data_IF_412465666114
#
_entry.id   IF_412465666114
#
_cell.length_a   1.000
_cell.length_b   1.000
_cell.length_c   1.000
_cell.angle_alpha   90.00
_cell.angle_beta   90.00
_cell.angle_gamma   90.00
#
_symmetry.space_group_name_H-M   'P 1'
#
loop_
_entity.id
_entity.type
_entity.pdbx_description
1 polymer ?
#
# COMPACT_ATOMS: atom_id res chain seq x y z
N UNK A 1 3.55 -18.32 -17.95
CA UNK A 1 3.78 -16.88 -18.43
C UNK A 1 3.41 -15.89 -17.58
N UNK A 2 4.15 -15.29 -16.25
CA UNK A 2 3.64 -13.63 -15.49
C UNK A 2 2.83 -12.93 -16.60
N UNK A 3 2.43 -12.31 -15.85
CA UNK A 3 1.53 -11.06 -16.21
C UNK A 3 2.14 -9.94 -15.49
N UNK A 4 2.49 -8.46 -15.98
CA UNK A 4 2.58 -7.52 -15.50
C UNK A 4 1.20 -6.59 -15.66
N UNK A 5 0.50 -5.73 -14.79
CA UNK A 5 -0.60 -5.16 -14.65
C UNK A 5 -0.05 -3.72 -14.31
N UNK A 6 -0.27 -2.89 -15.06
CA UNK A 6 -0.01 -1.15 -14.87
C UNK A 6 -1.12 -0.60 -14.58
N UNK A 7 -0.87 -0.01 -13.61
CA UNK A 7 -2.21 0.53 -13.04
C UNK A 7 -1.91 1.72 -12.49
N UNK A 8 -2.74 2.91 -12.77
CA UNK A 8 -2.89 4.29 -12.49
C UNK A 8 -2.97 4.72 -10.91
N UNK A 9 -4.00 3.78 -9.98
CA UNK A 9 -4.34 3.86 -9.03
C UNK A 9 -4.30 2.45 -8.04
N UNK A 10 -3.73 2.45 -6.76
CA UNK A 10 -3.62 1.20 -6.37
C UNK A 10 -4.66 0.13 -6.14
N UNK A 11 -6.10 0.94 -5.90
CA UNK A 11 -7.35 0.03 -5.57
C UNK A 11 -7.92 -0.22 -6.75
N UNK A 12 -7.31 -0.07 -8.16
CA UNK A 12 -7.43 -0.72 -9.04
C UNK A 12 -7.08 -2.29 -9.32
N UNK A 13 -5.79 -2.68 -7.89
CA UNK A 13 -5.67 -3.94 -7.84
C UNK A 13 -6.61 -4.74 -6.96
N UNK A 14 -7.49 -4.09 -6.56
CA UNK A 14 -7.94 -5.12 -5.60
C UNK A 14 -9.67 -5.62 -6.85
N UNK A 15 -9.85 -4.70 -7.48
CA UNK A 15 -11.05 -4.82 -8.52
C UNK A 15 -10.20 -5.61 -9.66
N UNK A 16 -9.05 -5.76 -9.96
CA UNK A 16 -8.39 -7.21 -10.79
C UNK A 16 -9.00 -8.15 -9.89
N UNK A 17 -8.38 -8.26 -8.22
CA UNK A 17 -8.45 -9.48 -7.77
C UNK A 17 -9.97 -10.18 -7.92
N UNK A 18 -10.82 -9.21 -8.01
CA UNK A 18 -12.69 -9.45 -7.93
C UNK A 18 -12.70 -10.13 -9.07
N UNK A 19 -12.54 -9.23 -10.26
CA UNK A 19 -12.24 -9.92 -11.45
C UNK A 19 -11.80 -11.33 -11.51
N UNK A 20 -10.89 -11.50 -11.10
CA UNK A 20 -10.39 -12.36 -11.00
C UNK A 20 -10.89 -13.88 -10.83
N UNK A 21 -11.50 -13.54 -9.37
CA UNK A 21 -12.11 -14.66 -8.17
C UNK A 21 -10.69 -15.08 -7.51
N UNK A 22 -9.66 -14.08 -7.58
CA UNK A 22 -8.50 -14.44 -6.81
C UNK A 22 -8.77 -14.38 -5.31
N UNK A 23 -8.57 -15.29 -4.67
CA UNK A 23 -8.33 -15.51 -2.98
C UNK A 23 -7.04 -16.16 -2.55
N UNK A 24 -6.97 -16.11 -1.23
CA UNK A 24 -5.43 -16.76 -0.50
C UNK A 24 -4.55 -16.33 -1.01
N UNK A 25 -4.34 -14.96 -1.61
CA UNK A 25 -2.95 -14.32 -2.10
C UNK A 25 -2.21 -14.29 -0.93
N UNK A 26 -0.81 -14.23 -1.57
CA UNK A 26 0.54 -14.22 -0.59
C UNK A 26 0.60 -12.94 -1.29
N UNK A 27 0.49 -11.48 -1.16
CA UNK A 27 1.63 -10.64 -1.49
C UNK A 27 2.98 -10.05 -1.23
N UNK A 28 3.65 -9.59 -1.65
CA UNK A 28 4.64 -8.43 -1.55
C UNK A 28 4.11 -7.51 -2.12
N UNK A 29 4.51 -6.45 -1.05
CA UNK A 29 3.87 -4.79 -1.45
C UNK A 29 5.65 -4.02 -1.08
N UNK A 30 5.81 -3.68 -2.25
CA UNK A 30 6.56 -2.44 -1.84
C UNK A 30 5.75 -1.24 -2.49
N UNK A 31 6.18 -0.85 -1.53
CA UNK A 31 5.68 0.81 -1.16
C UNK A 31 6.28 1.45 -0.11
N UNK A 32 6.42 3.15 -0.37
CA UNK A 32 6.54 3.51 0.81
C UNK A 32 5.64 3.96 1.96
N UNK A 33 4.02 3.86 1.86
CA UNK A 33 2.75 3.72 2.47
C UNK A 33 2.28 1.73 2.71
N UNK A 34 1.54 1.57 4.00
CA UNK A 34 0.78 0.42 3.87
C UNK A 34 -0.02 0.06 3.10
N UNK A 35 -1.11 1.07 2.57
CA UNK A 35 -2.27 0.98 2.18
C UNK A 35 -3.49 0.15 2.97
N UNK A 36 -3.11 -0.10 4.05
CA UNK A 36 -3.81 -0.76 5.72
C UNK A 36 -4.61 0.12 6.26
N UNK A 37 -4.94 1.39 5.60
CA UNK A 37 -5.53 2.23 6.62
C UNK A 37 -7.14 2.13 7.51
N UNK A 38 -7.21 2.23 8.56
CA UNK A 38 -8.55 1.46 8.70
C UNK A 38 -8.39 0.12 9.25
N UNK A 39 -6.94 -0.36 9.16
CA UNK A 39 -6.96 -1.61 9.70
C UNK A 39 -5.89 -1.79 11.59
N UNK A 40 -6.33 -2.55 12.24
CA UNK A 40 -5.92 -2.83 13.37
C UNK A 40 -5.16 -4.16 12.94
N UNK A 41 -4.05 -4.76 13.44
CA UNK A 41 -3.42 -6.00 13.17
C UNK A 41 -2.86 -6.38 14.79
N UNK A 42 -3.09 -7.32 15.24
CA UNK A 42 -2.39 -8.08 16.00
C UNK A 42 -1.25 -9.16 15.51
N UNK A 43 -0.39 -8.77 15.72
CA UNK A 43 1.12 -9.45 15.30
C UNK A 43 1.84 -10.51 16.07
N UNK A 44 1.12 -10.44 17.29
CA UNK A 44 1.54 -12.06 18.24
C UNK A 44 0.31 -13.12 17.53
N UNK A 45 -1.05 -13.01 17.25
CA UNK A 45 -2.20 -13.51 17.14
C UNK A 45 -2.18 -13.90 15.29
N UNK A 46 -1.63 -13.15 14.32
CA UNK A 46 -1.55 -13.09 13.28
C UNK A 46 -3.30 -12.93 12.56
N UNK A 47 -3.83 -11.93 13.67
CA UNK A 47 -4.84 -11.39 12.84
C UNK A 47 -5.25 -10.04 12.71
N UNK A 48 -6.43 -9.85 11.59
CA UNK A 48 -6.54 -8.51 11.65
C UNK A 48 -7.89 -8.28 11.80
N UNK A 49 -8.46 -6.50 12.16
CA UNK A 49 -9.48 -6.18 12.59
C UNK A 49 -9.76 -5.18 11.89
N UNK A 50 -11.02 -4.75 11.29
CA UNK A 50 -11.44 -3.52 11.05
C UNK A 50 -11.93 -2.51 12.16
N UNK A 51 -11.04 -1.23 12.01
CA UNK A 51 -11.58 -0.23 12.96
C UNK A 51 -12.35 1.21 12.34
N UNK A 52 -12.84 1.52 12.94
CA UNK A 52 -14.18 2.25 12.55
C UNK A 52 -13.61 4.04 12.90
N UNK A 53 -12.65 4.13 12.47
CA UNK A 53 -11.52 5.37 12.68
C UNK A 53 -11.88 5.67 11.24
N UNK A 54 -11.58 5.20 9.89
CA UNK A 54 -11.94 6.05 8.96
C UNK A 54 -13.02 5.76 8.02
N UNK A 55 -13.60 6.12 6.53
CA UNK A 55 -14.03 5.84 5.83
C UNK A 55 -14.74 4.48 5.14
N UNK A 56 -15.70 4.13 5.59
CA UNK A 56 -15.77 2.75 5.08
C UNK A 56 -15.69 2.41 3.23
N UNK A 57 -15.29 3.59 2.74
CA UNK A 57 -15.26 3.90 1.08
C UNK A 57 -13.89 3.20 0.88
N UNK A 58 -13.85 2.60 -0.31
CA UNK A 58 -12.60 1.84 -1.11
C UNK A 58 -11.80 3.60 -1.55
N UNK A 59 -10.59 3.27 -1.39
CA UNK A 59 -9.36 4.20 -1.65
C UNK A 59 -8.47 3.33 -1.67
N UNK A 60 -7.20 4.32 -2.53
CA UNK A 60 -5.71 4.12 -2.59
C UNK A 60 -5.35 3.22 -1.45
N UNK A 61 -5.92 4.39 -0.34
CA UNK A 61 -5.02 4.03 1.14
C UNK A 61 -5.23 3.15 1.73
N UNK A 62 -6.44 2.52 1.60
CA UNK A 62 -7.14 1.32 2.08
C UNK A 62 -7.71 0.18 1.58
N UNK A 63 -7.41 0.05 0.40
CA UNK A 63 -7.95 -1.36 -0.66
C UNK A 63 -6.76 -2.47 0.34
N UNK A 64 -5.84 -2.40 0.81
CA UNK A 64 -5.02 -3.56 1.28
C UNK A 64 -6.36 -4.27 2.35
N UNK A 65 -6.80 -2.84 3.06
CA UNK A 65 -8.20 -3.09 4.21
C UNK A 65 -8.80 -4.09 3.60
N UNK A 66 -9.57 -3.60 2.75
CA UNK A 66 -10.42 -4.27 2.24
C UNK A 66 -10.05 -5.75 1.57
N UNK A 67 -9.41 -6.13 0.65
CA UNK A 67 -8.45 -7.13 0.35
C UNK A 67 -8.35 -8.46 1.51
N UNK A 68 -7.98 -7.88 2.48
CA UNK A 68 -7.86 -9.04 3.68
C UNK A 68 -9.28 -9.02 4.52
N UNK A 69 -10.15 -8.27 4.77
CA UNK A 69 -11.19 -8.34 4.98
C UNK A 69 -12.12 -8.86 4.51
N UNK A 70 -11.73 -9.02 2.90
CA UNK A 70 -12.93 -10.15 2.04
C UNK A 70 -12.23 -11.56 1.85
N UNK A 71 -11.40 -11.81 2.70
CA UNK A 71 -10.32 -12.78 2.34
C UNK A 71 -9.71 -13.23 1.33
N UNK A 72 -9.40 -12.44 0.67
CA UNK A 72 -8.44 -12.42 -0.59
C UNK A 72 -7.12 -12.27 -0.22
N UNK A 73 -6.58 -11.66 0.54
CA UNK A 73 -5.24 -11.55 1.07
C UNK A 73 -4.76 -12.41 2.28
N UNK A 74 -4.20 -13.71 2.49
CA UNK A 74 -4.00 -14.32 3.55
C UNK A 74 -2.64 -14.16 4.28
N UNK A 75 -1.65 -13.58 3.37
CA UNK A 75 -0.38 -13.32 3.40
C UNK A 75 -0.13 -11.53 2.86
N UNK A 76 0.60 -10.80 3.40
CA UNK A 76 1.23 -9.52 3.30
C UNK A 76 2.43 -9.21 4.15
N UNK A 77 3.40 -9.35 2.82
CA UNK A 77 4.95 -8.48 3.46
C UNK A 77 4.87 -7.41 2.76
N UNK A 78 4.58 -6.37 3.79
CA UNK A 78 5.15 -4.79 3.74
C UNK A 78 6.32 -4.84 3.44
N UNK A 79 7.30 -3.88 2.34
CA UNK A 79 8.53 -3.76 1.81
C UNK A 79 8.92 -2.54 1.62
N UNK A 80 9.39 -1.84 2.63
CA UNK A 80 9.34 -0.37 2.28
C UNK A 80 10.94 -0.10 2.33
N UNK A 81 11.43 1.41 1.92
CA UNK A 81 12.73 1.84 1.70
C UNK A 81 12.90 2.95 2.88
N UNK A 82 13.80 3.57 3.14
CA UNK A 82 14.09 4.88 4.14
C UNK A 82 14.40 5.68 3.27
N UNK A 83 13.70 7.34 3.80
CA UNK A 83 12.73 7.57 4.47
C UNK A 83 11.19 6.23 3.74
N UNK A 84 10.89 6.57 4.43
CA UNK A 84 9.65 5.47 3.92
C UNK A 84 8.83 3.93 5.29
N UNK A 85 7.89 3.46 5.20
CA UNK A 85 7.24 2.42 6.14
C UNK A 85 6.46 3.28 7.36
N UNK A 86 6.00 2.36 8.38
CA UNK A 86 5.22 3.28 9.69
C UNK A 86 5.46 4.64 10.07
N UNK A 87 6.92 4.66 10.34
CA UNK A 87 7.41 6.07 10.67
C UNK A 87 7.09 7.12 10.11
N UNK A 88 6.81 7.16 8.51
CA UNK A 88 6.64 8.00 7.20
C UNK A 88 5.31 7.72 6.59
N UNK A 89 4.47 7.04 7.06
CA UNK A 89 3.00 6.73 6.54
C UNK A 89 1.95 7.19 7.72
N UNK A 90 1.66 8.34 7.14
CA UNK A 90 0.14 9.06 8.21
C UNK A 90 -1.27 8.08 7.26
N UNK A 91 -1.72 7.87 8.33
CA UNK A 91 -2.80 6.87 8.15
C UNK A 91 -2.30 5.00 8.51
N UNK A 92 -1.08 4.93 9.11
CA UNK A 92 -0.45 3.53 9.03
C UNK A 92 -1.12 2.66 9.36
N UNK A 93 -1.33 1.19 9.08
CA UNK A 93 -1.79 0.63 10.46
C UNK A 93 -1.75 0.74 11.99
N UNK A 94 -2.38 0.23 12.22
CA UNK A 94 -2.58 0.30 13.79
C UNK A 94 -2.33 -1.18 14.36
N UNK A 95 -1.08 -1.27 15.27
CA UNK A 95 -0.90 -2.55 16.00
C UNK A 95 -1.12 -2.28 17.61
N UNK A 96 -1.17 -3.27 18.03
CA UNK A 96 -1.91 -3.74 19.48
C UNK A 96 -0.84 -2.93 20.70
N UNK A 97 0.22 -3.10 20.00
CA UNK A 97 1.46 -2.36 20.61
C UNK A 97 1.02 -0.86 21.11
N UNK A 98 0.28 -0.29 19.85
CA UNK A 98 0.57 1.30 19.96
C UNK A 98 -0.35 2.06 20.72
N UNK A 99 -0.23 2.79 21.21
CA UNK A 99 -1.21 3.82 22.17
C UNK A 99 -2.46 3.69 21.87
N UNK A 100 -2.86 4.08 20.53
CA UNK A 100 -4.08 4.01 20.26
C UNK A 100 -4.92 2.79 19.49
N UNK A 101 -3.96 1.64 19.28
CA UNK A 101 -4.25 0.64 18.83
C UNK A 101 -4.68 0.03 20.19
N UNK A 102 -3.77 0.13 21.10
CA UNK A 102 -4.48 -0.79 22.83
C UNK A 102 -6.31 -0.25 23.35
N UNK A 103 -6.62 0.98 23.07
CA UNK A 103 -8.03 1.55 23.31
C UNK A 103 -8.86 0.90 22.13
N UNK A 104 -8.48 0.62 20.95
CA UNK A 104 -9.50 0.09 19.91
C UNK A 104 -8.93 -1.38 19.78
N UNK A 105 -8.46 -2.31 20.47
CA UNK A 105 -8.59 -3.68 21.38
C UNK A 105 -9.56 -3.59 21.92
N UNK A 106 -9.21 -3.09 22.97
CA UNK A 106 -10.25 -2.90 24.09
C UNK A 106 -11.45 -3.36 23.40
N UNK A 107 -12.05 -1.96 22.36
CA UNK A 107 -13.51 -1.94 22.56
C UNK A 107 -13.69 -2.82 21.38
N UNK A 108 -12.62 -3.58 20.64
CA UNK A 108 -13.15 -4.71 19.85
C UNK A 108 -13.76 -6.07 20.25
N UNK A 109 -12.77 -6.27 21.58
CA UNK A 109 -13.29 -6.97 22.56
C UNK A 109 -14.08 -7.25 23.00
N UNK A 110 -15.25 -5.83 23.39
CA UNK A 110 -16.25 -5.78 23.88
C UNK A 110 -17.50 -6.10 22.91
N UNK A 111 -17.08 -5.92 21.74
CA UNK A 111 -18.17 -5.86 20.63
C UNK A 111 -18.39 -6.97 19.34
N UNK A 112 -17.30 -8.28 20.05
CA UNK A 112 -17.26 -8.95 19.09
C UNK A 112 -16.96 -9.24 17.87
N UNK A 113 -16.09 -8.56 17.02
CA UNK A 113 -16.35 -8.39 15.98
C UNK A 113 -15.16 -9.51 15.27
N UNK A 114 -15.76 -9.95 14.21
CA UNK A 114 -14.86 -11.08 13.69
C UNK A 114 -13.60 -10.30 13.16
N UNK A 115 -12.68 -11.23 13.63
CA UNK A 115 -11.07 -11.46 12.77
C UNK A 115 -11.33 -11.99 11.91
N UNK A 116 -10.07 -11.53 10.81
CA UNK A 116 -9.46 -12.46 9.57
C UNK A 116 -7.95 -12.92 10.02
N UNK A 117 -8.01 -14.13 9.77
CA UNK A 117 -6.72 -14.45 9.85
C UNK A 117 -5.58 -14.24 8.52
N UNK A 118 -4.45 -13.34 9.11
CA UNK A 118 -3.31 -12.94 7.99
C UNK A 118 -2.13 -13.15 8.54
N UNK A 119 -1.17 -13.69 7.87
CA UNK A 119 0.01 -13.52 8.02
C UNK A 119 0.78 -12.31 7.29
N UNK A 120 1.63 -11.62 8.33
CA UNK A 120 1.50 -10.31 8.02
C UNK A 120 2.91 -10.03 8.35
N UNK A 121 3.61 -8.99 7.95
CA UNK A 121 5.56 -9.17 8.15
C UNK A 121 5.82 -7.54 7.36
N UNK A 122 6.00 -6.88 8.21
CA UNK A 122 7.03 -5.78 7.74
C UNK A 122 8.89 -5.93 7.65
N UNK A 123 8.84 -5.12 6.48
CA UNK A 123 10.45 -5.56 6.26
C UNK A 123 11.18 -4.07 5.81
N UNK A 124 12.23 -3.33 5.87
CA UNK A 124 13.22 -2.58 5.42
C UNK A 124 13.99 -3.51 3.63
N UNK A 125 13.62 -2.63 2.86
CA UNK A 125 14.31 -3.60 1.38
C UNK A 125 15.62 -3.90 1.48
N UNK A 126 16.17 -3.51 2.47
CA UNK A 126 17.80 -3.79 2.65
C UNK A 126 17.97 -4.91 3.16
N UNK A 127 16.95 -5.54 4.23
CA UNK A 127 16.69 -6.66 4.51
C UNK A 127 15.87 -7.63 3.78
N UNK A 128 14.88 -7.20 3.14
CA UNK A 128 14.23 -8.47 2.38
C UNK A 128 14.69 -9.43 1.27
N UNK A 129 14.59 -10.51 1.63
CA UNK A 129 15.07 -11.63 1.21
C UNK A 129 15.01 -12.35 -0.19
N UNK A 130 14.22 -10.89 -1.30
CA UNK A 130 13.16 -11.17 -2.15
C UNK A 130 11.68 -12.29 -1.97
N UNK A 131 11.79 -12.58 -3.09
CA UNK A 131 9.89 -13.36 -3.02
C UNK A 131 9.92 -14.65 -2.62
N UNK A 132 9.26 -15.55 -2.08
CA UNK A 132 8.76 -16.69 -1.62
C UNK A 132 8.12 -17.33 -3.13
N UNK A 133 7.95 -18.52 -3.29
CA UNK A 133 7.35 -19.02 -4.57
C UNK A 133 5.77 -19.14 -3.76
N UNK A 134 5.16 -18.63 -5.23
CA UNK A 134 3.39 -18.22 -5.17
C UNK A 134 3.13 -17.06 -4.51
N UNK A 135 4.23 -16.33 -4.25
CA UNK A 135 3.74 -14.20 -4.52
C UNK A 135 3.73 -14.09 -5.42
N UNK A 136 2.39 -12.91 -5.42
CA UNK A 136 2.75 -11.92 -6.41
C UNK A 136 2.85 -10.52 -5.48
N UNK A 137 3.50 -10.32 -6.90
CA UNK A 137 4.19 -9.03 -6.36
C UNK A 137 3.96 -7.60 -7.21
N UNK A 138 3.17 -6.27 -5.84
CA UNK A 138 2.58 -5.25 -6.21
C UNK A 138 3.72 -4.04 -5.40
N UNK A 139 3.91 -3.27 -6.59
CA UNK A 139 4.85 -2.02 -6.89
C UNK A 139 4.41 -0.92 -7.06
N UNK A 140 4.37 -0.28 -6.18
CA UNK A 140 4.12 1.20 -6.05
C UNK A 140 5.36 1.70 -6.82
N UNK A 141 5.02 2.87 -7.63
CA UNK A 141 5.92 3.95 -8.09
C UNK A 141 6.64 4.32 -6.57
N UNK A 142 5.92 5.20 -6.21
CA UNK A 142 6.88 6.12 -4.59
C UNK A 142 7.62 4.72 -4.38
N UNK A 143 7.62 4.06 -4.23
CA UNK A 143 8.84 3.10 -3.21
C UNK A 143 9.98 3.73 -4.32
N UNK A 144 10.23 3.80 -5.46
CA UNK A 144 11.28 4.99 -5.99
C UNK A 144 11.40 5.76 -6.09
N UNK A 145 10.27 6.29 -6.08
CA UNK A 145 9.91 7.92 -6.26
C UNK A 145 9.64 8.51 -6.09
N UNK A 146 8.97 8.40 -4.78
CA UNK A 146 8.33 9.43 -3.72
C UNK A 146 9.09 10.86 -3.43
N UNK A 147 7.57 11.70 -3.30
CA UNK A 147 8.24 12.92 -3.09
C UNK A 147 9.37 13.04 -1.75
N UNK A 148 9.36 12.29 -1.12
CA UNK A 148 10.31 12.67 0.45
C UNK A 148 11.36 11.69 -0.47
N UNK A 149 11.88 11.19 -1.65
CA UNK A 149 13.48 10.76 -2.31
C UNK A 149 13.73 12.43 -3.20
N UNK A 150 15.35 12.19 -3.11
CA UNK A 150 15.66 13.15 -3.66
C UNK A 150 15.74 12.49 -5.26
N UNK A 151 15.75 13.48 -6.19
CA UNK A 151 14.73 13.09 -7.43
C UNK A 151 16.20 12.51 -8.25
N UNK A 152 17.18 12.72 -8.04
CA UNK A 152 18.48 12.44 -8.64
C UNK A 152 18.98 10.33 -8.26
N UNK A 153 18.07 10.38 -7.49
CA UNK A 153 18.45 8.81 -6.91
C UNK A 153 17.59 7.50 -7.56
N UNK A 154 16.23 8.33 -8.22
CA UNK A 154 15.06 7.63 -8.29
C UNK A 154 16.30 6.20 -9.67
N UNK A 155 16.75 6.56 -10.61
CA UNK A 155 17.62 5.82 -11.26
C UNK A 155 18.32 4.89 -10.47
N UNK A 156 18.87 5.41 -10.03
CA UNK A 156 20.04 4.53 -9.10
C UNK A 156 19.07 3.05 -8.39
N UNK A 157 18.04 3.59 -7.57
CA UNK A 157 17.10 2.57 -6.47
C UNK A 157 16.38 1.61 -7.76
N UNK A 158 16.03 1.93 -9.14
CA UNK A 158 15.41 1.23 -9.69
C UNK A 158 16.52 0.35 -10.63
N UNK A 159 17.88 0.64 -10.87
CA UNK A 159 18.80 0.03 -11.51
C UNK A 159 19.36 -1.29 -9.88
N UNK A 160 19.34 -0.50 -8.85
CA UNK A 160 19.66 -1.42 -7.54
C UNK A 160 18.41 -2.29 -7.36
N UNK A 161 17.16 -2.32 -7.56
CA UNK A 161 16.08 -3.40 -7.67
C UNK A 161 16.06 -4.45 -8.75
N UNK A 162 16.70 -3.70 -10.51
CA UNK A 162 16.84 -4.80 -11.84
C UNK A 162 17.42 -5.46 -11.40
N UNK A 163 18.73 -4.89 -10.97
CA UNK A 163 20.08 -5.50 -10.36
C UNK A 163 20.09 -6.62 -9.21
N UNK A 164 18.61 -7.01 -8.39
CA UNK A 164 18.64 -8.22 -7.55
C UNK A 164 18.30 -9.41 -8.39
N UNK A 165 19.22 -10.45 -7.44
CA UNK A 165 18.93 -12.07 -8.18
C UNK A 165 17.49 -12.33 -7.86
N UNK A 166 16.93 -13.03 -8.67
CA UNK A 166 15.45 -13.35 -8.55
C UNK A 166 15.31 -14.67 -8.65
N UNK A 167 15.73 -15.42 -7.58
CA UNK A 167 15.76 -16.99 -8.04
C UNK A 167 14.47 -17.66 -8.43
N UNK A 168 13.42 -16.68 -7.91
CA UNK A 168 12.13 -17.12 -7.40
C UNK A 168 11.02 -15.84 -8.57
N UNK A 169 10.66 -16.21 -9.67
CA UNK A 169 9.89 -15.48 -10.55
C UNK A 169 8.56 -15.45 -9.69
N UNK A 170 7.98 -14.16 -9.75
CA UNK A 170 6.62 -13.78 -9.10
C UNK A 170 5.25 -14.41 -10.00
N UNK A 171 3.99 -14.73 -9.22
CA UNK A 171 3.06 -15.22 -9.91
C UNK A 171 2.45 -14.84 -10.67
N UNK A 172 1.93 -12.99 -10.21
CA UNK A 172 1.88 -12.09 -11.17
C UNK A 172 2.56 -10.59 -10.39
N UNK A 173 2.32 -9.63 -11.34
CA UNK A 173 2.98 -8.47 -10.58
C UNK A 173 1.65 -7.54 -10.94
N UNK A 174 1.58 -6.25 -10.44
CA UNK A 174 1.28 -4.74 -10.44
C UNK A 174 2.37 -4.32 -10.22
N UNK A 175 2.50 -3.00 -11.18
CA UNK A 175 3.09 -1.83 -10.80
C UNK A 175 2.24 -0.87 -10.85
N UNK A 176 1.92 0.43 -10.14
CA UNK A 176 1.07 1.50 -9.71
C UNK A 176 1.89 3.15 -10.22
N UNK A 177 1.24 3.71 -10.48
CA UNK A 177 1.84 5.22 -10.58
C UNK A 177 1.78 6.03 -9.98
N UNK A 178 1.39 5.75 -8.98
CA UNK A 178 0.59 7.08 -7.72
C UNK A 178 1.19 8.50 -8.06
N UNK A 179 0.68 9.02 -9.18
CA UNK A 179 1.12 10.45 -9.25
C UNK A 179 1.30 11.54 -8.00
N UNK A 180 0.23 11.51 -7.14
CA UNK A 180 -0.03 12.26 -6.14
C UNK A 180 1.11 11.91 -5.12
N UNK A 181 1.84 11.08 -4.98
CA UNK A 181 2.91 10.95 -3.80
C UNK A 181 4.34 10.47 -4.77
N UNK A 182 4.36 10.29 -6.24
CA UNK A 182 5.80 10.47 -6.83
C UNK A 182 6.22 11.73 -7.23
N UNK A 183 7.20 12.02 -7.90
CA UNK A 183 7.74 12.49 -8.43
C UNK A 183 7.51 12.58 -10.15
N UNK A 184 6.60 13.42 -10.62
CA UNK A 184 6.72 13.83 -11.98
C UNK A 184 7.29 12.94 -13.04
N UNK A 185 7.56 11.88 -13.06
CA UNK A 185 7.81 10.86 -13.80
C UNK A 185 8.00 9.52 -14.61
N UNK A 186 6.81 9.95 -15.47
CA UNK A 186 6.06 9.18 -15.84
C UNK A 186 6.78 8.40 -17.32
N UNK A 187 7.62 8.79 -18.06
CA UNK A 187 8.88 8.45 -18.75
C UNK A 187 9.54 7.01 -18.26
N UNK A 188 10.39 7.65 -17.11
CA UNK A 188 10.98 7.07 -16.22
C UNK A 188 10.00 5.71 -15.78
N UNK A 189 8.82 5.80 -15.36
CA UNK A 189 8.08 4.33 -14.97
C UNK A 189 7.41 3.90 -16.07
N UNK A 190 7.52 4.28 -17.24
CA UNK A 190 7.20 3.60 -18.15
C UNK A 190 8.31 2.58 -18.89
N UNK A 191 9.48 3.18 -19.04
CA UNK A 191 10.72 2.97 -19.01
C UNK A 191 11.07 1.86 -17.66
N UNK A 192 10.48 1.66 -16.38
CA UNK A 192 10.75 0.33 -15.69
C UNK A 192 10.22 -0.38 -15.74
N UNK A 193 8.59 -0.38 -16.41
CA UNK A 193 7.44 -1.07 -16.68
C UNK A 193 8.22 -2.10 -17.73
N UNK A 194 8.48 -1.58 -18.51
CA UNK A 194 9.25 -2.28 -19.90
C UNK A 194 10.27 -3.23 -19.57
N UNK A 195 11.43 -2.77 -18.98
CA UNK A 195 12.67 -3.52 -18.35
C UNK A 195 12.20 -4.40 -17.50
N UNK A 196 11.27 -4.29 -16.42
CA UNK A 196 10.65 -5.29 -15.53
C UNK A 196 9.75 -6.43 -16.30
N UNK A 197 9.03 -5.87 -17.42
CA UNK A 197 8.07 -6.78 -18.61
C UNK A 197 9.24 -8.18 -18.96
N UNK A 198 10.47 -6.93 -19.57
CA UNK A 198 11.47 -7.66 -20.30
C UNK A 198 11.94 -8.73 -19.39
N UNK A 199 13.02 -8.37 -17.91
CA UNK A 199 13.54 -9.37 -17.24
C UNK A 199 12.68 -10.57 -16.71
N UNK A 200 11.32 -10.62 -16.39
CA UNK A 200 10.55 -11.38 -15.99
C UNK A 200 9.75 -12.04 -17.45
N UNK A 201 9.90 -11.71 -18.19
CA UNK A 201 9.43 -12.80 -19.49
C UNK A 201 8.16 -12.34 -19.45
N UNK A 202 7.57 -11.17 -18.71
CA UNK A 202 5.86 -11.05 -18.65
C UNK A 202 4.91 -10.26 -19.85
N UNK A 203 3.79 -10.24 -19.65
CA UNK A 203 2.71 -9.92 -20.45
C UNK A 203 2.73 -8.70 -19.99
N UNK A 204 3.12 -7.55 -20.69
CA UNK A 204 2.77 -6.10 -20.06
C UNK A 204 0.73 -5.78 -20.43
N UNK A 205 0.01 -5.72 -19.73
CA UNK A 205 -1.08 -5.70 -19.71
C UNK A 205 -1.85 -3.87 -19.04
N UNK A 206 -2.32 -2.96 -19.50
CA UNK A 206 -2.40 -1.63 -18.80
C UNK A 206 -3.75 -1.83 -18.35
N UNK A 207 -4.28 -1.62 -17.52
CA UNK A 207 -5.67 -1.55 -16.72
C UNK A 207 -6.34 -0.26 -16.82
N UNK A 208 -7.66 -0.53 -17.93
CA UNK A 208 -8.23 0.82 -17.65
C UNK A 208 -8.57 1.15 -16.26
N UNK A 209 -8.92 2.79 -16.11
CA UNK A 209 -9.43 3.40 -14.98
C UNK A 209 -10.87 2.91 -14.59
N UNK A 210 -11.31 2.11 -13.16
CA UNK A 210 -12.10 2.15 -12.99
C UNK A 210 -13.25 3.07 -13.23
N UNK A 211 -14.66 3.04 -13.79
CA UNK A 211 -15.50 3.94 -13.51
C UNK A 211 -16.22 4.20 -12.49
N UNK A 212 -15.42 5.52 -12.30
CA UNK A 212 -15.75 5.89 -10.76
C UNK A 212 -17.57 6.49 -10.68
N UNK A 213 -18.24 6.19 -9.72
CA UNK A 213 -19.27 6.82 -9.86
C UNK A 213 -19.39 8.02 -9.61
N UNK A 214 -19.98 8.95 -9.99
CA UNK A 214 -19.87 10.54 -9.54
C UNK A 214 -19.56 10.70 -8.07
N UNK A 215 -18.58 11.27 -7.40
CA UNK A 215 -18.59 11.42 -6.08
C UNK A 215 -19.30 12.20 -5.63
N UNK A 216 -20.89 12.50 -5.03
CA UNK A 216 -21.38 13.68 -4.02
C UNK A 216 -20.17 14.26 -3.24
N UNK A 217 -19.93 15.31 -3.31
CA UNK A 217 -18.88 15.81 -2.33
C UNK A 217 -19.63 15.44 -0.64
N UNK A 218 -18.97 14.60 0.20
CA UNK A 218 -19.47 14.41 1.86
C UNK A 218 -19.29 15.85 2.16
N UNK A 219 -20.83 15.90 2.45
CA UNK A 219 -21.19 17.56 2.93
C UNK A 219 -20.26 18.32 3.54
N UNK A 220 -19.14 18.17 4.40
CA UNK A 220 -18.47 19.05 5.08
C UNK A 220 -17.47 19.34 4.06
N UNK A 221 -17.01 18.73 3.22
CA UNK A 221 -16.19 18.99 2.16
C UNK A 221 -16.20 20.55 1.24
N UNK A 222 -18.37 20.66 0.99
CA UNK A 222 -18.93 21.75 0.75
C UNK A 222 -18.58 22.91 1.36
N UNK A 223 -18.39 23.01 2.40
CA UNK A 223 -17.97 23.87 3.52
C UNK A 223 -16.66 24.78 3.76
N UNK A 224 -16.28 24.13 3.52
CA UNK A 224 -14.36 23.83 3.60
C UNK A 224 -13.45 24.73 2.05
N UNK A 225 -13.30 25.92 1.93
CA UNK A 225 -12.65 26.37 1.12
C UNK A 225 -11.20 25.08 0.67
N UNK A 226 -10.90 24.67 -0.41
CA UNK A 226 -10.13 24.23 -0.69
C UNK A 226 -8.62 24.06 0.06
N UNK A 227 -8.39 26.01 -0.64
CA UNK A 227 -7.35 25.91 0.16
C UNK A 227 -6.67 26.08 1.62
N UNK A 228 -7.87 25.94 2.56
CA UNK A 228 -8.08 25.85 3.97
C UNK A 228 -7.62 24.30 4.27
N UNK A 229 -8.52 23.81 3.45
CA UNK A 229 -8.69 22.24 3.27
C UNK A 229 -7.06 21.58 3.42
N UNK A 230 -6.52 22.09 2.16
CA UNK A 230 -5.21 22.04 2.17
C UNK A 230 -4.35 22.18 3.24
N UNK A 231 -4.61 23.20 3.55
CA UNK A 231 -3.55 23.67 4.75
C UNK A 231 -3.94 23.01 6.26
N UNK A 232 -4.89 22.44 6.83
CA UNK A 232 -5.46 22.25 7.30
C UNK A 232 -4.86 20.38 7.65
N UNK A 233 -5.27 20.37 6.34
CA UNK A 233 -4.46 18.28 5.70
C UNK A 233 -3.01 18.76 6.29
N UNK A 234 -2.48 19.14 5.94
CA UNK A 234 -1.04 19.70 5.89
C UNK A 234 -0.68 19.55 7.19
N UNK A 235 -1.24 20.42 8.28
CA UNK A 235 -0.81 21.06 9.90
C UNK A 235 -1.37 19.84 10.21
N UNK A 236 -2.32 18.77 10.21
CA UNK A 236 -2.58 17.40 10.20
C UNK A 236 -1.45 16.34 10.32
N UNK A 237 -1.01 16.24 9.06
CA UNK A 237 0.26 15.25 8.28
C UNK A 237 0.78 16.01 9.08
N UNK A 238 1.43 16.84 8.95
CA UNK A 238 2.84 17.33 9.60
C UNK A 238 3.21 16.96 11.14
N UNK A 239 2.42 17.52 11.97
CA UNK A 239 1.89 16.47 13.93
C UNK A 239 1.82 15.64 13.81
N UNK A 240 1.18 14.54 12.51
CA UNK A 240 0.78 13.26 13.15
C UNK A 240 1.82 12.42 12.47
N UNK A 241 2.55 12.92 11.65
CA UNK A 241 4.58 12.43 10.82
C UNK A 241 5.22 12.92 12.41
N UNK A 242 5.44 13.99 12.60
CA UNK A 242 6.71 14.03 14.01
C UNK A 242 5.82 13.42 15.22
N UNK A 243 4.76 13.41 15.38
CA UNK A 243 4.69 12.46 16.72
C UNK A 243 4.94 11.19 16.35
N UNK A 244 4.55 10.36 15.03
CA UNK A 244 5.44 9.20 15.02
C UNK A 244 6.70 8.53 14.30
N UNK A 245 7.44 9.97 14.26
CA UNK A 245 8.95 9.91 14.46
C UNK A 245 9.31 10.03 15.64
N UNK A 246 8.25 10.29 16.58
CA UNK A 246 8.48 10.06 18.58
C UNK A 246 8.39 9.00 18.85
N UNK A 247 7.91 7.80 18.07
CA UNK A 247 7.04 6.53 18.51
C UNK A 247 5.63 6.67 18.18
N UNK A 248 4.94 7.56 18.62
CA UNK A 248 3.77 7.64 19.35
C UNK A 248 2.85 7.54 18.06
N UNK A 249 1.89 6.61 18.30
CA UNK A 249 0.99 5.37 17.21
C UNK A 249 -0.11 5.45 17.69
#
# INVERSE_FOLDING_TARGET
MTTLYMIEQHDQLLHLWREQRAVGLRVVHLDFHCDLRGLLINRRTQQAYQINDQPPELDEGNFLTHAIMEGRVERLRWVHRLPGGRQYDVGTVKYETDLTGRWVSWLLALKDRPARPIHYEVMEFSAWPGLNQGEFLDIDWDFFASLEYPLNTVQAQVESFLGLDWPIAPQQISLCYSPDFSHPSRPEFESFAQRLAQKFGARLVRQPLPVQPVETPAGYKKYIPRSFYRWLRRGYYQTNLWLRQKGIY
#
